data_IF_641615143832
#
_entry.id   IF_641615143832
#
_cell.length_a   1.000
_cell.length_b   1.000
_cell.length_c   1.000
_cell.angle_alpha   90.00
_cell.angle_beta   90.00
_cell.angle_gamma   90.00
#
_symmetry.space_group_name_H-M   'P 1'
#
loop_
_entity.id
_entity.type
_entity.pdbx_description
1 polymer ?
#
# COMPACT_ATOMS: atom_id res chain seq x y z
N UNK A 1 -11.73 16.83 -3.93
CA UNK A 1 -11.76 14.70 -3.99
C UNK A 1 -11.07 14.82 -5.72
N UNK A 2 -10.11 14.51 -5.67
CA UNK A 2 -9.78 13.58 -7.13
C UNK A 2 -9.86 12.05 -7.00
N UNK A 3 -10.83 11.77 -8.05
CA UNK A 3 -11.09 10.51 -8.00
C UNK A 3 -10.12 9.29 -8.66
N UNK A 4 -9.61 8.71 -8.55
CA UNK A 4 -8.07 7.97 -8.97
C UNK A 4 -9.01 7.07 -10.02
N UNK A 5 -8.83 7.42 -11.30
CA UNK A 5 -9.04 7.28 -12.27
C UNK A 5 -7.96 6.25 -12.66
N UNK A 6 -7.87 5.12 -13.10
CA UNK A 6 -6.71 4.30 -14.17
C UNK A 6 -5.83 4.68 -14.66
N UNK A 7 -4.54 4.47 -14.29
CA UNK A 7 -2.75 5.23 -14.64
C UNK A 7 -3.04 4.84 -16.17
N UNK A 8 -4.07 4.27 -16.80
CA UNK A 8 -3.38 3.68 -17.83
C UNK A 8 -4.44 5.06 -19.12
N UNK A 9 -4.85 5.80 -18.67
CA UNK A 9 -5.96 6.76 -19.74
C UNK A 9 -5.28 8.08 -19.20
N UNK A 10 -5.38 8.90 -19.73
CA UNK A 10 -5.07 10.20 -19.88
C UNK A 10 -6.52 11.18 -19.74
N UNK A 11 -6.53 11.87 -18.60
CA UNK A 11 -7.74 12.66 -18.01
C UNK A 11 -7.17 13.95 -18.56
N UNK A 12 -8.36 14.73 -19.01
CA UNK A 12 -8.28 15.82 -18.95
C UNK A 12 -8.52 17.00 -17.99
N UNK A 13 -8.05 17.74 -17.39
CA UNK A 13 -7.60 18.62 -16.66
C UNK A 13 -7.86 19.83 -16.81
N UNK A 14 -7.79 20.51 -17.94
CA UNK A 14 -7.90 22.07 -18.25
C UNK A 14 -8.44 22.11 -19.58
N UNK A 15 -8.83 23.46 -20.23
CA UNK A 15 -8.72 24.22 -21.56
C UNK A 15 -8.72 25.30 -20.86
N UNK A 16 -8.07 26.07 -22.10
CA UNK A 16 -7.50 27.49 -22.13
C UNK A 16 -7.78 28.47 -23.40
N UNK A 17 -8.70 29.26 -23.31
CA UNK A 17 -8.66 30.01 -24.73
C UNK A 17 -7.61 30.93 -24.65
N UNK A 18 -7.09 31.46 -23.38
CA UNK A 18 -5.76 32.34 -23.39
C UNK A 18 -4.74 32.01 -24.44
N UNK A 19 -4.00 30.92 -24.46
CA UNK A 19 -3.16 29.63 -25.21
C UNK A 19 -4.03 29.12 -26.13
N UNK A 20 -4.02 29.69 -27.60
CA UNK A 20 -4.92 28.79 -28.58
C UNK A 20 -5.44 27.59 -28.34
N UNK A 21 -6.82 28.22 -28.09
CA UNK A 21 -7.98 26.68 -28.32
C UNK A 21 -7.56 25.35 -27.59
N UNK A 22 -6.65 24.99 -26.88
CA UNK A 22 -6.06 24.30 -26.31
C UNK A 22 -6.61 23.05 -25.25
N UNK A 23 -6.13 21.45 -25.61
CA UNK A 23 -6.83 20.38 -24.69
C UNK A 23 -5.47 20.31 -23.80
N UNK A 24 -5.63 20.43 -22.26
CA UNK A 24 -4.82 20.35 -21.43
C UNK A 24 -5.38 18.49 -21.13
N UNK A 25 -3.91 17.77 -21.21
CA UNK A 25 -3.93 16.05 -20.59
C UNK A 25 -2.74 15.53 -19.84
N UNK A 26 -3.58 15.13 -18.64
CA UNK A 26 -2.22 14.59 -17.84
C UNK A 26 -2.67 13.42 -17.50
N UNK A 27 -1.38 12.69 -17.18
CA UNK A 27 -1.48 10.90 -17.06
C UNK A 27 -0.58 10.75 -15.65
N UNK A 28 -1.18 10.29 -14.94
CA UNK A 28 -0.79 9.36 -14.01
C UNK A 28 0.54 8.12 -14.01
N UNK A 29 1.64 8.24 -13.98
CA UNK A 29 1.65 6.89 -14.26
C UNK A 29 2.15 6.35 -13.06
N UNK A 30 1.56 4.91 -12.76
CA UNK A 30 1.15 4.65 -11.47
C UNK A 30 2.75 3.49 -11.86
N UNK A 31 4.00 4.17 -11.82
CA UNK A 31 5.14 3.51 -12.04
C UNK A 31 6.20 3.83 -10.72
N UNK A 32 6.43 2.41 -9.87
CA UNK A 32 7.04 2.44 -9.08
C UNK A 32 7.53 0.80 -8.47
N UNK A 33 8.45 0.37 -8.28
CA UNK A 33 8.98 -0.61 -7.00
C UNK A 33 7.53 -0.31 -6.21
N UNK A 34 6.96 -0.98 -5.73
CA UNK A 34 6.09 -1.27 -4.57
C UNK A 34 5.24 0.05 -4.39
N UNK A 35 4.96 1.12 -5.28
CA UNK A 35 3.88 2.11 -5.05
C UNK A 35 5.25 3.07 -4.35
N UNK A 36 6.67 3.48 -3.85
CA UNK A 36 6.66 4.39 -3.40
C UNK A 36 7.37 5.44 -4.62
N UNK A 37 7.38 5.50 -5.25
CA UNK A 37 7.89 6.63 -6.49
C UNK A 37 6.45 6.63 -7.45
N UNK A 38 6.58 8.21 -7.79
CA UNK A 38 5.49 8.17 -8.38
C UNK A 38 6.14 9.74 -9.36
N UNK A 39 5.72 9.05 -10.63
CA UNK A 39 6.04 9.86 -12.18
C UNK A 39 4.52 10.32 -12.91
N UNK A 40 5.05 11.84 -13.10
CA UNK A 40 3.88 12.20 -13.98
C UNK A 40 4.38 13.45 -15.07
N UNK A 41 3.54 13.02 -16.06
CA UNK A 41 3.48 14.17 -17.06
C UNK A 41 2.28 15.19 -17.80
N UNK A 42 2.75 15.99 -18.17
CA UNK A 42 1.55 16.75 -18.81
C UNK A 42 1.77 16.88 -20.63
N UNK A 43 0.61 16.30 -21.00
CA UNK A 43 0.77 16.95 -22.97
C UNK A 43 -0.51 18.09 -22.71
N UNK A 44 0.26 18.91 -23.50
CA UNK A 44 -0.73 20.47 -24.13
C UNK A 44 -0.66 19.39 -25.65
N UNK A 45 -1.81 19.68 -26.22
CA UNK A 45 -2.36 19.12 -27.72
C UNK A 45 -3.03 20.19 -27.78
N UNK A 46 -3.29 21.55 -29.36
CA UNK A 46 -4.13 21.48 -30.05
C UNK A 46 -5.16 21.25 -30.78
N UNK A 47 -4.60 19.90 -31.45
CA UNK A 47 -5.83 18.71 -32.57
C UNK A 47 -4.04 19.01 -33.77
N UNK A 48 -3.29 19.73 -33.64
CA UNK A 48 -2.40 20.28 -34.96
C UNK A 48 -1.09 19.61 -34.21
N UNK A 49 -0.51 20.07 -33.21
CA UNK A 49 0.86 20.25 -32.47
C UNK A 49 0.47 19.08 -30.84
N UNK A 50 1.44 19.03 -30.45
CA UNK A 50 1.70 18.68 -29.18
C UNK A 50 2.98 18.53 -28.88
N UNK A 51 2.90 19.21 -27.42
CA UNK A 51 3.95 19.21 -26.86
C UNK A 51 4.38 18.51 -24.72
N UNK A 52 5.28 18.08 -24.67
CA UNK A 52 5.52 17.64 -23.21
C UNK A 52 5.95 18.39 -22.16
N UNK A 53 5.45 18.26 -20.79
CA UNK A 53 6.94 18.05 -19.92
C UNK A 53 7.41 17.67 -19.97
N UNK A 54 8.51 17.81 -18.76
CA UNK A 54 9.76 16.85 -17.99
C UNK A 54 8.67 16.48 -17.21
N UNK A 55 9.27 15.24 -17.08
CA UNK A 55 9.03 13.98 -15.78
C UNK A 55 9.21 14.81 -14.32
N UNK A 56 7.86 15.11 -13.80
CA UNK A 56 8.03 15.26 -12.74
C UNK A 56 7.83 13.85 -11.55
N UNK A 57 8.77 13.91 -10.43
CA UNK A 57 9.05 12.21 -9.95
C UNK A 57 8.48 12.79 -8.19
N UNK A 58 7.84 12.41 -7.49
CA UNK A 58 8.28 12.28 -5.86
C UNK A 58 8.02 11.00 -5.19
N UNK A 59 8.59 10.92 -3.92
CA UNK A 59 8.74 9.32 -3.42
C UNK A 59 7.91 9.68 -2.06
N UNK A 60 6.86 8.49 -2.19
CA UNK A 60 6.16 8.35 -0.62
C UNK A 60 6.15 7.86 0.16
N UNK A 61 7.28 7.34 0.29
CA UNK A 61 8.24 6.27 1.36
C UNK A 61 7.11 4.63 1.32
N UNK A 62 7.39 4.32 2.78
CA UNK A 62 6.36 2.84 2.28
C UNK A 62 4.32 3.03 2.88
N UNK A 63 4.19 2.67 1.99
CA UNK A 63 2.30 2.74 2.73
C UNK A 63 2.28 2.32 3.38
N UNK A 64 2.57 1.05 3.85
CA UNK A 64 2.50 0.31 5.14
C UNK A 64 3.55 -0.06 5.82
N UNK A 65 4.30 -0.03 6.99
CA UNK A 65 5.41 0.30 7.96
C UNK A 65 5.48 -0.11 8.88
N UNK A 66 6.22 -0.85 9.83
CA UNK A 66 6.82 -0.33 11.13
C UNK A 66 7.90 0.55 10.95
N UNK A 67 7.95 1.37 11.88
CA UNK A 67 8.95 2.74 12.36
C UNK A 67 9.32 2.50 13.46
N UNK A 68 10.78 2.63 13.62
CA UNK A 68 11.13 2.48 15.06
C UNK A 68 11.95 3.78 15.59
N UNK A 69 10.79 4.37 16.65
CA UNK A 69 10.69 5.90 16.69
C UNK A 69 11.93 6.12 18.20
N UNK A 70 12.49 4.84 18.77
CA UNK A 70 13.27 5.15 19.87
C UNK A 70 14.62 4.79 19.92
N UNK A 71 14.94 5.01 20.50
CA UNK A 71 16.70 4.76 20.78
C UNK A 71 17.59 4.31 20.53
N UNK A 72 16.85 2.24 20.87
CA UNK A 72 17.55 1.09 20.59
C UNK A 72 16.78 0.47 19.42
N UNK A 73 17.37 -0.42 18.77
CA UNK A 73 17.31 -1.47 17.88
C UNK A 73 16.04 -2.45 18.29
N UNK A 74 15.20 -2.37 17.60
CA UNK A 74 14.00 -3.11 17.98
C UNK A 74 14.32 -5.12 17.16
N UNK A 75 13.47 -6.04 17.85
CA UNK A 75 13.57 -7.04 17.03
C UNK A 75 12.42 -7.68 17.07
N UNK A 76 11.68 -8.78 16.28
CA UNK A 76 10.56 -9.45 16.23
C UNK A 76 10.19 -10.35 15.06
N UNK A 77 9.36 -10.80 15.16
CA UNK A 77 8.70 -11.96 14.26
C UNK A 77 7.43 -11.22 13.59
N UNK A 78 7.75 -11.26 12.22
CA UNK A 78 6.76 -10.49 11.20
C UNK A 78 5.41 -11.52 11.03
N UNK A 79 4.20 -11.26 11.28
CA UNK A 79 2.91 -11.96 11.05
C UNK A 79 2.28 -11.62 9.68
N UNK A 80 1.93 -11.49 8.75
CA UNK A 80 0.81 -10.56 7.66
C UNK A 80 0.35 -12.35 6.99
N UNK A 81 -1.05 -12.11 7.57
CA UNK A 81 -1.99 -12.98 7.33
C UNK A 81 -3.48 -12.19 6.22
N UNK A 82 -4.10 -13.45 5.53
CA UNK A 82 -5.05 -12.88 5.34
C UNK A 82 -6.44 -13.29 5.95
N UNK A 83 -7.30 -12.84 6.57
CA UNK A 83 -8.22 -13.54 7.67
C UNK A 83 -9.77 -13.13 6.82
N UNK A 84 -10.44 -14.01 6.72
CA UNK A 84 -11.86 -14.45 6.53
C UNK A 84 -13.43 -13.95 7.96
N UNK A 85 -13.54 -13.14 8.07
CA UNK A 85 -14.93 -13.05 8.79
C UNK A 85 -16.23 -13.96 8.76
N UNK A 86 -15.66 -15.15 9.53
CA UNK A 86 -16.68 -16.27 10.20
C UNK A 86 -18.01 -15.18 10.12
N UNK A 87 -18.90 -15.43 9.60
CA UNK A 87 -20.34 -14.81 10.48
C UNK A 87 -20.68 -15.69 11.74
N UNK A 88 -20.75 -17.12 11.08
CA UNK A 88 -21.48 -18.01 12.43
C UNK A 88 -20.38 -17.83 13.85
N UNK A 89 -19.12 -17.93 13.69
CA UNK A 89 -18.40 -17.83 14.89
C UNK A 89 -18.02 -16.67 15.52
N UNK A 90 -19.04 -15.42 14.58
CA UNK A 90 -18.36 -14.03 14.93
C UNK A 90 -17.16 -13.52 14.93
N UNK A 91 -15.88 -14.35 14.61
CA UNK A 91 -14.33 -14.01 14.50
C UNK A 91 -13.85 -14.59 13.46
N UNK A 92 -13.01 -13.74 13.47
CA UNK A 92 -11.72 -13.96 12.53
C UNK A 92 -11.37 -15.25 12.18
N UNK A 93 -10.87 -15.89 11.30
CA UNK A 93 -10.66 -17.11 10.50
C UNK A 93 -9.12 -16.45 10.06
N UNK A 94 -8.09 -17.48 10.11
CA UNK A 94 -6.87 -17.33 9.15
C UNK A 94 -7.40 -18.40 7.55
N UNK A 95 -7.24 -17.58 6.17
CA UNK A 95 -7.55 -18.03 5.37
C UNK A 95 -6.54 -18.12 4.91
N UNK A 96 -5.45 -16.73 4.86
CA UNK A 96 -4.11 -17.26 3.96
C UNK A 96 -2.79 -16.51 5.29
N UNK A 97 -1.96 -17.80 5.31
CA UNK A 97 -0.72 -17.57 6.14
C UNK A 97 0.32 -17.14 5.33
N UNK A 98 0.60 -15.99 4.68
CA UNK A 98 1.46 -15.42 4.06
C UNK A 98 2.73 -14.97 4.80
N UNK A 99 2.79 -14.02 5.35
CA UNK A 99 4.17 -14.48 6.33
C UNK A 99 3.60 -14.61 7.34
N UNK A 100 4.28 -15.75 8.15
CA UNK A 100 4.61 -16.05 9.44
C UNK A 100 6.08 -16.53 9.97
N UNK A 101 6.90 -15.51 10.24
CA UNK A 101 7.81 -15.44 10.33
C UNK A 101 8.73 -16.21 11.77
N UNK A 102 9.41 -17.39 11.35
CA UNK A 102 9.97 -18.03 12.35
C UNK A 102 11.67 -17.56 12.39
N UNK A 103 11.99 -16.77 11.84
CA UNK A 103 13.62 -15.45 11.95
C UNK A 103 12.62 -14.56 12.28
N UNK A 104 13.31 -13.86 13.12
CA UNK A 104 13.47 -12.15 13.89
C UNK A 104 13.93 -11.62 12.41
N UNK A 105 13.22 -10.21 12.50
CA UNK A 105 13.84 -9.10 11.78
C UNK A 105 14.40 -8.04 12.65
N UNK A 106 15.43 -7.40 12.27
CA UNK A 106 15.95 -6.08 13.72
C UNK A 106 15.63 -4.99 12.58
N UNK A 107 14.70 -4.39 12.94
CA UNK A 107 14.60 -3.02 13.08
C UNK A 107 14.97 -1.99 13.82
N UNK A 108 16.29 -1.46 13.04
CA UNK A 108 17.91 -0.03 13.98
C UNK A 108 16.62 1.22 14.69
N UNK A 109 17.48 1.48 15.45
CA UNK A 109 16.50 3.04 15.66
C UNK A 109 16.66 3.96 14.62
N UNK A 110 15.57 4.59 14.79
CA UNK A 110 15.41 5.72 13.53
C UNK A 110 15.15 5.32 12.02
N UNK A 111 14.81 3.90 12.19
CA UNK A 111 14.66 2.82 10.62
C UNK A 111 13.42 2.47 10.48
N UNK A 112 12.86 2.10 9.46
CA UNK A 112 11.22 1.84 9.00
C UNK A 112 11.64 0.25 8.41
N UNK A 113 10.97 -0.39 8.26
CA UNK A 113 10.46 -1.89 7.69
C UNK A 113 9.13 -1.79 7.01
N UNK A 114 9.59 -1.68 5.99
CA UNK A 114 8.03 -1.33 4.77
C UNK A 114 7.71 -2.91 4.28
N UNK A 115 6.43 -2.70 5.16
CA UNK A 115 5.30 -4.28 5.43
C UNK A 115 4.81 -4.43 3.74
N UNK A 116 4.49 -3.21 3.08
CA UNK A 116 3.64 -3.09 1.94
C UNK A 116 4.97 -3.81 0.57
N UNK A 117 6.25 -3.51 1.19
CA UNK A 117 7.78 -4.48 0.37
C UNK A 117 7.10 -6.02 0.39
N UNK A 118 6.93 -6.16 1.21
CA UNK A 118 7.08 -7.77 1.96
C UNK A 118 5.59 -8.36 1.15
N UNK A 119 4.73 -7.62 1.83
CA UNK A 119 3.11 -8.35 0.71
C UNK A 119 2.65 -8.18 0.18
N UNK A 120 3.24 -7.06 -1.05
CA UNK A 120 2.61 -6.51 -2.00
C UNK A 120 2.91 -7.54 -3.22
N UNK A 121 1.48 -8.27 -3.91
CA UNK A 121 2.28 -9.42 -4.57
C UNK A 121 2.14 -10.78 -4.43
N UNK A 122 1.85 -10.94 -2.89
CA UNK A 122 2.19 -12.35 -2.45
C UNK A 122 0.72 -13.11 -2.27
N UNK A 123 -0.41 -12.16 -2.23
CA UNK A 123 -1.72 -12.83 -2.27
C UNK A 123 -2.79 -12.10 -3.56
N UNK A 124 -3.11 -13.24 -4.17
CA UNK A 124 -4.12 -12.59 -4.77
C UNK A 124 -5.88 -13.00 -4.39
N UNK A 125 -6.83 -12.28 -4.77
CA UNK A 125 -7.84 -12.47 -4.29
C UNK A 125 -8.77 -13.71 -4.69
N UNK A 126 -8.02 -14.04 -6.15
CA UNK A 126 -8.41 -15.57 -6.34
C UNK A 126 -7.79 -16.70 -5.27
N UNK A 127 -7.11 -16.58 -4.58
CA UNK A 127 -6.31 -17.83 -4.37
C UNK A 127 -6.80 -17.68 -2.59
N UNK A 128 -8.02 -17.02 -2.10
CA UNK A 128 -8.76 -16.99 -1.17
C UNK A 128 -9.66 -17.57 -1.05
N UNK A 129 -10.13 -18.80 0.00
CA UNK A 129 -10.53 -19.93 -0.30
C UNK A 129 -11.91 -20.17 0.51
N UNK A 130 -12.41 -18.75 1.22
CA UNK A 130 -13.80 -18.47 2.15
C UNK A 130 -15.09 -17.99 1.06
N UNK A 131 -14.69 -17.80 -0.39
CA UNK A 131 -15.78 -17.45 -1.15
C UNK A 131 -16.17 -15.73 -0.93
N UNK A 132 -17.10 -15.37 -1.43
CA UNK A 132 -17.31 -13.99 -1.06
C UNK A 132 -17.23 -13.39 0.31
N UNK A 133 -17.32 -12.42 0.96
CA UNK A 133 -17.47 -11.59 1.95
C UNK A 133 -16.66 -10.65 2.18
N UNK A 134 -16.13 -10.75 3.84
CA UNK A 134 -15.78 -9.61 4.38
C UNK A 134 -14.19 -10.64 4.89
N UNK A 135 -13.02 -9.53 4.93
CA UNK A 135 -11.44 -9.94 4.47
C UNK A 135 -10.92 -8.89 5.34
N UNK A 136 -9.87 -9.18 6.09
CA UNK A 136 -8.92 -8.27 6.29
C UNK A 136 -7.66 -8.97 6.11
N UNK A 137 -6.39 -7.80 5.39
CA UNK A 137 -4.70 -8.03 6.15
C UNK A 137 -4.69 -7.93 7.39
N UNK A 138 -4.21 -8.41 8.42
CA UNK A 138 -3.95 -8.74 9.54
C UNK A 138 -2.15 -8.86 9.66
N UNK A 139 -1.54 -7.79 10.10
CA UNK A 139 -0.13 -7.63 10.41
C UNK A 139 0.23 -7.48 11.64
N UNK A 140 1.02 -8.34 12.71
CA UNK A 140 1.54 -8.02 14.02
C UNK A 140 3.17 -8.04 13.78
N UNK A 141 3.61 -7.74 14.69
CA UNK A 141 5.50 -8.35 15.29
C UNK A 141 5.42 -8.79 16.49
N UNK A 142 5.66 -9.53 16.63
CA UNK A 142 5.36 -10.64 17.60
C UNK A 142 7.08 -10.94 18.31
N UNK A 143 6.89 -11.71 20.00
CA UNK A 143 8.47 -12.23 20.37
C UNK A 143 8.11 -13.57 19.66
N UNK A 144 9.02 -14.07 20.37
CA UNK A 144 9.25 -15.50 19.88
C UNK A 144 8.20 -16.53 20.39
N UNK A 145 7.53 -15.70 21.20
CA UNK A 145 6.61 -16.83 21.91
C UNK A 145 5.10 -16.58 21.47
N UNK A 146 4.85 -15.64 20.57
CA UNK A 146 3.89 -15.67 19.34
C UNK A 146 2.95 -14.11 20.10
N UNK A 147 3.15 -13.56 20.85
CA UNK A 147 3.08 -12.40 21.63
C UNK A 147 3.05 -11.29 20.79
N UNK A 148 2.09 -10.60 20.72
CA UNK A 148 1.93 -8.98 19.85
C UNK A 148 3.47 -8.18 20.92
N UNK A 149 4.29 -7.72 20.06
CA UNK A 149 5.06 -6.53 20.89
C UNK A 149 4.17 -5.13 21.20
N UNK A 150 4.56 -4.33 22.41
CA UNK A 150 3.80 -3.46 22.78
C UNK A 150 4.69 -2.41 22.20
N UNK A 151 4.37 -0.84 21.93
CA UNK A 151 4.96 0.38 21.69
C UNK A 151 5.06 0.70 23.43
N UNK A 152 6.11 2.04 23.13
CA UNK A 152 6.34 2.66 24.84
C UNK A 152 4.80 3.16 25.12
N UNK A 153 4.33 3.40 24.70
CA UNK A 153 2.78 3.83 25.38
C UNK A 153 1.54 2.90 25.03
N UNK A 154 1.43 1.11 25.43
CA UNK A 154 1.38 0.04 25.48
C UNK A 154 0.43 0.02 24.23
N UNK A 155 0.85 0.07 23.21
CA UNK A 155 -0.20 -0.05 21.98
C UNK A 155 0.66 -1.15 21.68
N UNK A 156 -0.50 -2.30 21.04
CA UNK A 156 0.10 -3.63 20.20
C UNK A 156 1.04 -3.07 19.07
N UNK A 157 1.75 -3.44 18.58
CA UNK A 157 2.56 -3.25 17.43
C UNK A 157 1.58 -4.47 16.01
N UNK A 158 0.12 -3.83 15.93
CA UNK A 158 -0.75 -4.85 15.26
C UNK A 158 -0.97 -3.36 14.31
N UNK A 159 -1.78 -4.23 12.91
CA UNK A 159 -2.30 -3.09 12.47
C UNK A 159 -3.44 -4.02 11.30
N UNK A 160 -4.75 -3.67 11.08
CA UNK A 160 -5.45 -4.57 9.83
C UNK A 160 -5.95 -3.31 8.78
N UNK A 161 -6.70 -3.81 7.74
CA UNK A 161 -7.20 -3.14 6.52
C UNK A 161 -8.36 -4.35 6.31
N UNK A 162 -9.46 -4.03 6.32
CA UNK A 162 -10.58 -4.79 5.56
C UNK A 162 -10.78 -4.43 3.96
N UNK A 163 -11.53 -5.56 3.42
CA UNK A 163 -11.65 -5.36 2.23
C UNK A 163 -12.86 -6.53 1.78
N UNK A 164 -14.06 -6.42 0.94
CA UNK A 164 -15.09 -7.16 0.57
C UNK A 164 -14.14 -7.83 -0.45
N UNK A 165 -14.49 -9.13 -0.95
CA UNK A 165 -14.43 -10.18 -1.95
C UNK A 165 -15.62 -10.35 -2.56
N UNK A 166 -16.41 -9.85 -4.03
CA UNK A 166 -17.60 -9.91 -4.32
C UNK A 166 -17.16 -11.14 -5.10
#
# INVERSE_FOLDING_TARGET
MVTYVNPSTWLQFGSNSSVCNGVYRQRFLNASVNGQWWYWKVKADDGTLSTWSSVYKFYTGYQSKIENTGETDISGYLLMQVQYYNETLESWIVDNDTINETTSRSINSSCQLGLDTIFNGQVRASDLMNGPGLYRVHAAFRDPEGNILNTSDQTKLEAWWQFSKT
#
